data_IF_230758364857
#
_entry.id   IF_230758364857
#
_cell.length_a   1.000
_cell.length_b   1.000
_cell.length_c   1.000
_cell.angle_alpha   90.00
_cell.angle_beta   90.00
_cell.angle_gamma   90.00
#
_symmetry.space_group_name_H-M   'P 1'
#
loop_
_entity.id
_entity.type
_entity.pdbx_description
1 polymer ?
#
# COMPACT_ATOMS: atom_id res chain seq x y z
N UNK A 1 -52.35 11.91 -3.19
CA UNK A 1 -51.34 10.80 -3.39
C UNK A 1 -49.35 11.50 -3.83
N UNK A 2 -48.90 12.40 -3.12
CA UNK A 2 -48.07 13.19 -3.38
C UNK A 2 -46.97 13.00 -2.43
N UNK A 3 -47.16 12.51 -0.97
CA UNK A 3 -46.43 12.63 -0.33
C UNK A 3 -44.95 11.25 -0.60
N UNK A 4 -45.10 10.25 -0.69
CA UNK A 4 -45.16 8.83 -0.76
C UNK A 4 -43.31 9.40 -1.57
N UNK A 5 -43.25 9.65 -2.97
CA UNK A 5 -42.81 10.73 -3.82
C UNK A 5 -41.25 11.23 -3.04
N UNK A 6 -42.00 12.13 -2.12
CA UNK A 6 -40.97 12.81 -1.54
C UNK A 6 -40.07 12.46 -0.45
N UNK A 7 -41.11 11.39 0.02
CA UNK A 7 -39.91 10.85 1.28
C UNK A 7 -39.31 9.39 0.71
N UNK A 8 -39.47 8.83 -0.26
CA UNK A 8 -38.38 8.12 -1.27
C UNK A 8 -37.14 8.67 -1.61
N UNK A 9 -37.26 10.48 -2.52
CA UNK A 9 -36.61 11.12 -2.17
C UNK A 9 -35.64 11.31 -1.25
N UNK A 10 -35.94 12.24 0.01
CA UNK A 10 -35.38 11.81 1.18
C UNK A 10 -34.72 10.99 1.72
N UNK A 11 -35.05 9.65 1.88
CA UNK A 11 -34.40 8.45 1.76
C UNK A 11 -33.36 8.29 1.07
N UNK A 12 -33.47 8.35 -0.31
CA UNK A 12 -32.40 8.01 -1.30
C UNK A 12 -30.61 8.75 -1.34
N UNK A 13 -31.78 10.35 -0.43
CA UNK A 13 -30.36 11.76 -0.11
C UNK A 13 -29.75 11.36 0.53
N UNK A 14 -30.64 10.86 1.93
CA UNK A 14 -30.03 10.43 3.14
C UNK A 14 -28.93 8.88 2.98
N UNK A 15 -29.53 8.25 1.82
CA UNK A 15 -28.51 7.22 2.06
C UNK A 15 -27.56 7.11 1.40
N UNK A 16 -27.31 8.12 0.16
CA UNK A 16 -26.53 8.68 -0.48
C UNK A 16 -25.29 9.46 0.32
N UNK A 17 -26.09 10.22 1.26
CA UNK A 17 -24.99 10.97 1.97
C UNK A 17 -24.32 9.84 3.03
N UNK A 18 -25.03 8.99 4.03
CA UNK A 18 -24.38 7.76 4.53
C UNK A 18 -23.01 7.19 3.65
N UNK A 19 -23.53 6.65 2.42
CA UNK A 19 -22.52 6.19 1.75
C UNK A 19 -21.66 7.18 1.08
N UNK A 20 -21.52 8.03 1.24
CA UNK A 20 -20.43 9.10 0.98
C UNK A 20 -19.26 9.20 2.31
N UNK A 21 -20.12 9.22 3.56
CA UNK A 21 -19.41 9.31 4.85
C UNK A 21 -18.52 7.88 4.77
N UNK A 22 -19.38 6.72 4.88
CA UNK A 22 -18.49 5.66 4.70
C UNK A 22 -17.58 5.68 3.89
N UNK A 23 -17.87 5.67 2.63
CA UNK A 23 -16.44 6.36 1.64
C UNK A 23 -15.30 7.16 2.01
N UNK A 24 -15.57 7.81 2.49
CA UNK A 24 -15.01 9.06 3.04
C UNK A 24 -14.16 8.96 4.54
N UNK A 25 -14.22 8.15 5.37
CA UNK A 25 -13.62 7.25 6.31
C UNK A 25 -13.16 5.99 6.21
N UNK A 26 -13.51 5.12 4.85
CA UNK A 26 -13.09 4.19 4.40
C UNK A 26 -11.72 4.07 3.63
N UNK A 27 -11.66 5.07 3.19
CA UNK A 27 -11.00 5.81 2.09
C UNK A 27 -9.47 5.87 2.65
N UNK A 28 -9.38 7.10 3.73
CA UNK A 28 -7.90 6.65 4.31
C UNK A 28 -7.62 5.04 4.79
N UNK A 29 -8.28 4.39 4.85
CA UNK A 29 -7.65 2.69 5.18
C UNK A 29 -7.31 1.81 4.54
N UNK A 30 -8.14 2.61 2.95
CA UNK A 30 -7.82 1.39 2.10
C UNK A 30 -6.76 1.90 0.93
N UNK A 31 -6.65 3.22 0.60
CA UNK A 31 -5.61 3.92 0.07
C UNK A 31 -4.51 4.32 0.47
N UNK A 32 -4.32 5.12 1.90
CA UNK A 32 -3.18 5.51 2.53
C UNK A 32 -1.61 4.86 2.78
N UNK A 33 -2.97 3.33 2.91
CA UNK A 33 -2.28 2.23 3.41
C UNK A 33 -0.82 1.81 2.37
N UNK A 34 -1.25 1.79 1.24
CA UNK A 34 -0.83 1.06 -0.27
C UNK A 34 0.55 2.42 -0.32
N UNK A 35 -0.11 3.76 -0.17
CA UNK A 35 0.93 4.50 -0.51
C UNK A 35 2.20 5.24 0.48
N UNK A 36 1.59 4.67 1.79
CA UNK A 36 2.36 4.89 2.85
C UNK A 36 3.74 3.65 2.77
N UNK A 37 2.86 1.89 1.97
CA UNK A 37 4.15 1.41 2.18
C UNK A 37 4.78 1.22 1.10
N UNK A 38 4.45 1.72 0.23
CA UNK A 38 5.29 2.03 -1.30
C UNK A 38 6.38 2.68 -1.38
N UNK A 39 5.89 3.99 -0.66
CA UNK A 39 7.07 5.01 0.25
C UNK A 39 7.97 4.78 1.23
N UNK A 40 7.69 3.84 1.85
CA UNK A 40 8.32 3.14 2.71
C UNK A 40 9.21 2.32 2.28
N UNK A 41 9.00 1.55 1.47
CA UNK A 41 10.09 0.55 0.58
C UNK A 41 10.75 1.21 -0.24
N UNK A 42 10.25 2.02 -0.73
CA UNK A 42 11.44 2.88 -1.73
C UNK A 42 12.63 3.80 -1.12
N UNK A 43 12.28 4.31 0.46
CA UNK A 43 13.03 4.71 1.37
C UNK A 43 13.95 4.04 1.49
N UNK A 44 13.62 2.55 2.25
CA UNK A 44 14.27 1.19 2.47
C UNK A 44 15.54 1.11 1.23
N UNK A 45 14.64 1.03 -0.34
CA UNK A 45 15.84 0.64 -0.66
C UNK A 45 16.71 1.72 -1.37
N UNK A 46 16.09 3.09 -1.38
CA UNK A 46 17.10 4.20 -2.22
C UNK A 46 18.47 4.15 -0.99
N UNK A 47 18.21 3.74 0.21
CA UNK A 47 19.54 3.79 1.36
C UNK A 47 19.38 5.13 1.93
N UNK A 48 18.13 5.62 1.77
CA UNK A 48 17.82 7.04 2.54
C UNK A 48 18.23 7.27 4.22
N UNK A 49 18.47 6.34 5.07
CA UNK A 49 18.94 5.81 6.49
C UNK A 49 20.03 6.00 6.47
N UNK A 50 21.43 6.01 5.57
CA UNK A 50 22.78 5.59 5.15
C UNK A 50 22.99 7.00 5.46
N UNK A 51 24.33 7.54 5.96
CA UNK A 51 25.01 8.49 5.40
C UNK A 51 25.44 9.02 4.50
N UNK A 52 24.85 10.24 3.92
CA UNK A 52 24.51 10.39 2.80
C UNK A 52 26.24 11.04 2.58
N UNK A 53 26.83 11.36 3.46
CA UNK A 53 28.34 12.03 3.05
C UNK A 53 29.41 10.74 3.02
N UNK A 54 29.18 9.38 3.39
CA UNK A 54 29.73 8.55 2.91
C UNK A 54 29.43 7.47 1.58
N UNK A 55 30.01 8.00 0.83
CA UNK A 55 29.27 7.21 -0.55
C UNK A 55 29.41 5.92 -0.44
N UNK A 56 30.41 5.16 0.13
CA UNK A 56 30.87 3.49 0.30
C UNK A 56 29.73 2.99 1.50
N UNK A 57 28.71 3.50 1.98
CA UNK A 57 27.98 3.05 2.72
C UNK A 57 26.87 3.46 2.02
N UNK A 58 26.33 4.22 1.71
CA UNK A 58 25.40 4.26 0.44
C UNK A 58 25.32 3.42 -0.27
N UNK A 59 26.41 3.05 -1.29
CA UNK A 59 26.33 2.17 -2.26
C UNK A 59 26.51 0.61 -1.73
N UNK A 60 27.22 0.51 -0.87
CA UNK A 60 26.84 -0.79 0.29
C UNK A 60 25.96 -1.23 0.48
N UNK A 61 24.97 -0.51 1.39
CA UNK A 61 23.84 -0.50 1.46
C UNK A 61 22.45 -0.62 0.21
N UNK A 62 22.97 -0.15 -0.73
CA UNK A 62 22.01 -0.46 -1.96
C UNK A 62 22.17 -1.54 -2.69
N UNK A 63 23.48 -2.00 -2.63
CA UNK A 63 23.89 -3.47 -3.05
C UNK A 63 23.34 -4.80 -2.13
N UNK A 64 23.61 -4.51 -1.12
CA UNK A 64 23.42 -5.50 -0.10
C UNK A 64 21.79 -5.45 -0.12
N UNK A 65 21.29 -4.65 -0.02
CA UNK A 65 19.36 -4.60 -0.48
C UNK A 65 19.07 -5.32 -1.24
N UNK A 66 19.55 -4.73 -2.63
CA UNK A 66 19.14 -5.17 -4.01
C UNK A 66 19.91 -7.24 -3.93
N UNK A 67 21.13 -7.41 -3.78
CA UNK A 67 21.27 -8.80 -3.92
C UNK A 67 20.37 -9.77 -2.87
N UNK A 68 20.31 -9.06 -1.41
CA UNK A 68 19.37 -9.92 -0.58
C UNK A 68 17.72 -9.69 -1.15
N UNK A 69 17.51 -8.93 -1.91
CA UNK A 69 15.98 -9.27 -2.26
C UNK A 69 16.01 -10.18 -3.86
N UNK A 70 17.15 -10.30 -4.43
CA UNK A 70 17.38 -11.22 -5.23
C UNK A 70 17.47 -12.81 -4.73
N UNK A 71 18.29 -13.04 -3.84
CA UNK A 71 18.63 -13.78 -2.50
C UNK A 71 17.27 -14.68 -2.13
N UNK A 72 16.27 -13.74 -2.13
CA UNK A 72 14.78 -14.32 -1.14
C UNK A 72 14.25 -14.86 -2.44
N UNK A 73 14.21 -14.16 -3.57
CA UNK A 73 13.45 -14.74 -4.32
C UNK A 73 13.86 -15.71 -5.20
N UNK A 74 15.05 -15.83 -5.00
CA UNK A 74 15.80 -17.47 -5.63
C UNK A 74 15.29 -18.55 -5.05
N UNK A 75 15.55 -18.37 -3.56
CA UNK A 75 15.24 -19.49 -2.75
C UNK A 75 13.87 -19.70 -2.63
N UNK A 76 12.40 -18.61 -2.79
CA UNK A 76 11.46 -18.55 -2.61
C UNK A 76 11.27 -19.08 -3.66
N UNK A 77 11.34 -18.97 -4.55
CA UNK A 77 11.12 -20.56 -6.36
C UNK A 77 11.65 -21.26 -5.92
N UNK A 78 12.95 -21.72 -5.43
CA UNK A 78 13.77 -22.99 -5.10
C UNK A 78 12.43 -23.85 -4.41
N UNK A 79 11.84 -23.15 -2.88
CA UNK A 79 11.70 -23.78 -2.33
C UNK A 79 9.87 -24.06 -2.38
N UNK A 80 9.44 -23.26 -3.77
CA UNK A 80 8.07 -23.49 -4.07
C UNK A 80 8.06 -24.66 -5.52
N UNK A 81 9.45 -25.04 -5.82
CA UNK A 81 9.56 -26.10 -6.61
C UNK A 81 9.81 -27.21 -6.45
N UNK A 82 10.32 -27.26 -5.09
CA UNK A 82 10.39 -28.65 -3.89
C UNK A 82 9.40 -28.95 -3.43
N UNK A 83 8.39 -27.75 -2.78
CA UNK A 83 6.96 -28.49 -2.13
C UNK A 83 6.11 -27.84 -2.20
N UNK A 84 6.02 -27.78 -3.68
CA UNK A 84 4.63 -27.31 -4.30
C UNK A 84 4.22 -28.27 -5.34
N UNK A 85 5.51 -29.02 -5.82
CA UNK A 85 5.51 -30.21 -7.02
C UNK A 85 5.12 -31.37 -6.11
#
# INVERSE_FOLDING_TARGET
MSEGRSEDDRSRREADAILKRVRQETEPQAGGHAEAWFTRARAHFSAADADQADRVEVIGSRIGRIAGLIAFFVLLVLFLLQFAA
#
